data_IF_406208877433
#
_entry.id   IF_406208877433
#
_cell.length_a   1.000
_cell.length_b   1.000
_cell.length_c   1.000
_cell.angle_alpha   90.00
_cell.angle_beta   90.00
_cell.angle_gamma   90.00
#
_symmetry.space_group_name_H-M   'P 1'
#
loop_
_entity.id
_entity.type
_entity.pdbx_description
1 polymer ?
#
# COMPACT_ATOMS: atom_id res chain seq x y z
N UNK A 1 -20.04 -6.13 -51.26
CA UNK A 1 -18.94 -5.86 -50.58
C UNK A 1 -18.45 -4.01 -50.24
N UNK A 2 -19.21 -3.16 -50.97
CA UNK A 2 -18.87 -1.67 -50.64
C UNK A 2 -19.66 -1.23 -49.79
N UNK A 3 -21.19 -2.11 -49.43
CA UNK A 3 -21.69 -1.98 -48.21
C UNK A 3 -21.24 -2.51 -47.13
N UNK A 4 -20.58 -3.50 -46.49
CA UNK A 4 -19.82 -4.25 -46.03
C UNK A 4 -18.75 -3.47 -45.34
N UNK A 5 -18.13 -2.69 -46.25
CA UNK A 5 -16.74 -1.84 -45.67
C UNK A 5 -17.37 -0.47 -45.71
N UNK A 6 -18.73 -0.25 -45.76
CA UNK A 6 -19.06 1.13 -45.26
C UNK A 6 -19.76 1.08 -43.58
N UNK A 7 -20.41 0.00 -43.22
CA UNK A 7 -20.44 -0.75 -42.26
C UNK A 7 -19.17 -0.55 -41.00
N UNK A 8 -18.49 -1.01 -41.48
CA UNK A 8 -16.72 -0.95 -40.41
C UNK A 8 -15.93 -0.07 -40.28
N UNK A 9 -16.33 1.27 -41.05
CA UNK A 9 -16.25 2.54 -41.19
C UNK A 9 -16.82 3.54 -39.64
N UNK A 10 -18.48 2.89 -39.39
CA UNK A 10 -19.26 3.63 -38.69
C UNK A 10 -18.76 2.74 -37.02
N UNK A 11 -18.12 1.73 -37.10
CA UNK A 11 -17.79 1.28 -35.64
C UNK A 11 -16.66 2.08 -35.33
N UNK A 12 -16.99 2.67 -33.84
CA UNK A 12 -16.16 3.59 -33.15
C UNK A 12 -15.08 2.64 -32.80
N UNK A 13 -14.10 2.96 -32.98
CA UNK A 13 -12.53 1.95 -32.62
C UNK A 13 -12.35 2.21 -30.89
N UNK A 14 -12.48 0.55 -30.45
CA UNK A 14 -12.76 0.82 -29.26
C UNK A 14 -11.30 0.55 -28.95
N UNK A 15 -10.75 1.75 -28.95
CA UNK A 15 -9.26 2.09 -28.41
C UNK A 15 -9.76 2.05 -27.15
N UNK A 16 -8.55 0.88 -26.31
CA UNK A 16 -9.00 0.50 -24.99
C UNK A 16 -8.05 1.58 -24.33
N UNK A 17 -8.79 2.66 -24.27
CA UNK A 17 -8.22 3.88 -23.57
C UNK A 17 -7.19 3.88 -22.62
N UNK A 18 -7.52 2.85 -21.72
CA UNK A 18 -7.10 3.11 -20.17
C UNK A 18 -6.42 1.97 -20.25
N UNK A 19 -5.28 2.00 -19.34
CA UNK A 19 -5.28 0.50 -18.27
C UNK A 19 -4.90 0.86 -16.78
N UNK A 20 -5.51 -0.45 -16.44
CA UNK A 20 -5.99 -0.70 -15.25
C UNK A 20 -4.67 -1.08 -14.42
N UNK A 21 -4.03 -0.94 -13.84
CA UNK A 21 -2.91 -1.59 -13.00
C UNK A 21 -3.09 -1.53 -11.61
N UNK A 22 -3.32 -2.76 -10.96
CA UNK A 22 -3.52 -3.08 -9.51
C UNK A 22 -2.30 -3.57 -8.99
N UNK A 23 -1.84 -2.68 -7.45
CA UNK A 23 -0.43 -2.76 -7.17
C UNK A 23 -0.67 -3.77 -6.27
N UNK A 24 -1.75 -4.22 -5.92
CA UNK A 24 -2.07 -5.58 -5.01
C UNK A 24 -1.21 -6.85 -5.14
N UNK A 25 -1.04 -7.01 -6.47
CA UNK A 25 -0.37 -8.01 -7.33
C UNK A 25 0.77 -8.34 -7.16
N UNK A 26 1.77 -6.79 -7.15
CA UNK A 26 3.01 -6.38 -6.90
C UNK A 26 3.50 -6.99 -5.80
N UNK A 27 2.69 -7.16 -4.64
CA UNK A 27 3.71 -7.91 -3.41
C UNK A 27 4.54 -7.12 -2.47
N UNK A 28 4.25 -5.66 -2.54
CA UNK A 28 5.61 -4.73 -2.76
C UNK A 28 5.90 -4.27 -0.86
N UNK A 29 4.97 -5.25 -0.24
CA UNK A 29 4.99 -4.91 1.24
C UNK A 29 4.08 -3.62 1.75
N UNK A 30 3.64 -4.06 3.18
CA UNK A 30 2.89 -2.99 3.83
C UNK A 30 3.59 -1.69 3.71
N UNK A 31 2.93 -0.40 3.79
CA UNK A 31 3.80 1.01 4.15
C UNK A 31 4.70 1.45 2.79
N UNK A 32 3.78 1.64 1.72
CA UNK A 32 4.57 2.04 0.73
C UNK A 32 3.15 3.31 -0.04
N UNK A 33 4.13 3.97 -0.40
CA UNK A 33 3.56 5.43 -1.87
C UNK A 33 4.11 4.95 -2.42
N UNK A 34 3.37 5.10 -3.60
CA UNK A 34 3.65 4.56 -4.90
C UNK A 34 3.23 6.03 -5.94
N UNK A 35 4.41 6.99 -5.87
CA UNK A 35 3.79 8.24 -6.93
C UNK A 35 3.65 7.76 -8.31
N UNK A 36 3.20 8.20 -9.13
CA UNK A 36 2.78 8.31 -10.62
C UNK A 36 3.39 9.88 -11.50
N UNK A 37 4.47 9.22 -11.84
CA UNK A 37 4.58 10.59 -12.74
C UNK A 37 4.95 10.25 -14.21
N UNK A 38 4.37 11.54 -15.25
CA UNK A 38 4.11 11.81 -16.32
C UNK A 38 5.39 11.97 -16.50
N UNK A 39 6.86 11.72 -17.57
CA UNK A 39 7.97 12.86 -18.14
C UNK A 39 7.40 13.44 -19.31
N UNK A 40 7.57 14.72 -19.30
CA UNK A 40 7.20 15.83 -20.44
C UNK A 40 8.83 16.46 -20.50
N UNK A 41 8.42 17.21 -21.47
CA UNK A 41 9.68 18.03 -22.30
C UNK A 41 10.12 19.08 -21.25
N UNK A 42 9.98 19.55 -20.08
CA UNK A 42 9.95 20.75 -19.15
C UNK A 42 10.65 19.74 -17.92
N UNK A 43 9.96 18.46 -17.16
CA UNK A 43 10.15 17.42 -16.19
C UNK A 43 9.36 16.53 -16.07
N UNK A 44 9.00 16.32 -14.94
CA UNK A 44 7.83 15.43 -14.61
C UNK A 44 6.75 15.73 -14.13
N UNK A 45 5.63 15.44 -14.49
CA UNK A 45 4.17 16.07 -13.29
C UNK A 45 3.80 14.90 -12.69
N UNK A 46 3.47 14.99 -11.90
CA UNK A 46 2.42 14.29 -11.09
C UNK A 46 1.01 14.06 -11.17
N UNK A 47 1.16 12.86 -11.59
CA UNK A 47 -0.76 12.67 -12.07
C UNK A 47 -1.11 11.55 -11.22
N UNK A 48 -1.04 10.89 -10.54
CA UNK A 48 -1.71 9.71 -9.68
C UNK A 48 -0.54 9.64 -8.08
N UNK A 49 -1.17 9.48 -7.26
CA UNK A 49 -0.34 8.78 -5.84
C UNK A 49 -1.74 7.62 -5.33
N UNK A 50 -0.82 6.76 -5.05
CA UNK A 50 -1.59 5.17 -4.76
C UNK A 50 -1.00 4.49 -3.68
N UNK A 51 -0.94 3.85 -3.31
CA UNK A 51 -0.73 2.87 -2.30
C UNK A 51 -0.23 1.25 -2.17
N UNK A 52 0.49 0.30 -1.49
CA UNK A 52 0.60 -1.06 -2.14
C UNK A 52 -0.98 -1.77 -2.71
N UNK A 53 -2.14 -1.55 -2.54
CA UNK A 53 -3.42 -2.18 -1.96
C UNK A 53 -4.31 -1.44 -3.70
N UNK A 54 -4.13 -0.28 -3.66
CA UNK A 54 -4.63 0.46 -4.68
C UNK A 54 -4.97 -0.10 -6.37
N UNK A 55 -5.31 0.60 -6.87
CA UNK A 55 -5.75 0.69 -8.38
C UNK A 55 -5.25 1.82 -9.38
N UNK A 56 -4.45 1.70 -10.09
CA UNK A 56 -4.85 3.31 -10.70
C UNK A 56 -5.14 2.73 -12.61
N UNK A 57 -5.56 4.33 -13.58
CA UNK A 57 -6.27 3.79 -14.57
C UNK A 57 -5.11 4.66 -14.96
N UNK A 58 -4.54 4.29 -16.10
CA UNK A 58 -3.61 5.53 -17.06
C UNK A 58 -3.91 5.30 -18.43
N UNK A 59 -4.01 6.38 -19.19
CA UNK A 59 -3.54 6.10 -20.57
C UNK A 59 -2.77 5.82 -21.28
N UNK A 60 -3.12 4.83 -22.21
CA UNK A 60 -2.39 3.99 -23.22
C UNK A 60 -0.73 4.89 -23.81
N UNK A 61 -1.35 5.85 -24.12
CA UNK A 61 -0.94 6.97 -25.22
C UNK A 61 0.27 7.83 -24.46
N UNK A 62 0.65 7.03 -23.27
CA UNK A 62 1.43 8.05 -21.99
C UNK A 62 2.83 7.27 -21.25
N UNK A 63 3.78 7.52 -21.66
CA UNK A 63 4.91 7.33 -21.02
C UNK A 63 4.90 7.36 -19.36
N UNK A 64 4.59 6.22 -18.10
CA UNK A 64 4.34 6.56 -16.77
C UNK A 64 5.91 6.38 -16.29
N UNK A 65 6.31 6.83 -15.15
CA UNK A 65 7.87 6.10 -14.15
C UNK A 65 6.95 6.78 -13.04
N UNK A 66 7.11 4.97 -11.89
CA UNK A 66 6.46 4.99 -10.89
C UNK A 66 7.74 4.90 -9.48
N UNK A 67 7.57 5.61 -9.11
CA UNK A 67 8.16 6.63 -7.87
C UNK A 67 7.81 5.65 -6.67
N UNK A 68 8.33 4.30 -6.02
CA UNK A 68 7.96 3.90 -4.97
C UNK A 68 8.83 4.38 -3.85
N UNK A 69 8.11 4.64 -2.42
CA UNK A 69 9.00 5.14 -1.10
C UNK A 69 7.97 4.52 -0.28
N UNK A 70 9.15 4.27 0.75
CA UNK A 70 8.39 3.66 1.93
C UNK A 70 7.73 4.73 2.93
N UNK A 71 6.60 4.55 3.30
CA UNK A 71 5.66 5.31 4.05
C UNK A 71 6.71 5.48 5.38
N UNK A 72 6.52 6.87 5.80
CA UNK A 72 6.77 6.99 7.12
C UNK A 72 6.31 5.81 8.18
N UNK A 73 6.71 4.94 9.24
CA UNK A 73 6.29 3.90 9.86
C UNK A 73 5.98 4.50 10.59
N UNK A 74 4.45 4.95 11.17
CA UNK A 74 3.43 5.38 11.88
C UNK A 74 4.28 4.95 13.50
N UNK A 75 5.25 4.24 13.46
CA UNK A 75 5.77 3.72 15.36
C UNK A 75 6.88 5.29 15.44
N UNK A 76 6.89 6.10 14.22
CA UNK A 76 7.90 7.38 14.88
C UNK A 76 7.19 8.52 15.08
N UNK A 77 5.91 8.55 14.05
CA UNK A 77 5.31 9.80 14.57
C UNK A 77 4.19 9.71 15.95
N UNK A 78 3.59 8.36 16.15
CA UNK A 78 2.85 8.36 17.33
C UNK A 78 3.09 7.28 18.08
N UNK A 79 4.14 7.20 19.14
CA UNK A 79 4.32 5.97 20.02
C UNK A 79 3.35 5.34 20.49
N UNK A 80 2.11 6.28 20.81
CA UNK A 80 1.07 5.61 21.76
C UNK A 80 0.33 4.86 20.64
N UNK A 81 -0.50 4.71 19.25
CA UNK A 81 -0.66 4.00 18.39
C UNK A 81 0.21 2.80 18.40
N UNK A 82 1.86 3.02 17.86
CA UNK A 82 2.64 2.32 18.10
C UNK A 82 2.32 1.04 18.60
N UNK A 83 2.38 1.33 20.36
CA UNK A 83 1.46 0.06 21.10
C UNK A 83 0.72 -0.57 20.46
N UNK A 84 -0.13 0.28 20.35
CA UNK A 84 -1.46 -0.51 19.34
C UNK A 84 -1.52 -1.62 18.69
N UNK A 85 -0.47 -1.09 17.56
CA UNK A 85 -0.01 -2.37 16.74
C UNK A 85 1.22 -2.83 17.17
N UNK A 86 2.01 -2.95 17.92
CA UNK A 86 2.68 -3.91 18.84
C UNK A 86 1.65 -4.96 19.74
N UNK A 87 0.72 -4.34 20.29
CA UNK A 87 -0.18 -5.50 21.50
C UNK A 87 -1.05 -6.45 20.00
N UNK A 88 -1.64 -5.90 18.90
CA UNK A 88 -1.71 -6.54 17.61
C UNK A 88 -1.34 -7.45 17.05
N UNK A 89 0.01 -7.39 16.93
CA UNK A 89 1.37 -7.64 16.05
C UNK A 89 2.10 -8.84 17.43
N UNK A 90 1.52 -8.65 18.53
CA UNK A 90 2.50 -9.46 19.29
C UNK A 90 1.92 -11.27 19.42
N UNK A 91 2.59 -12.32 18.99
CA UNK A 91 2.35 -13.63 18.95
C UNK A 91 2.01 -13.66 20.37
N UNK A 92 0.56 -14.45 20.56
CA UNK A 92 -0.22 -14.51 21.88
C UNK A 92 0.87 -15.36 22.74
N UNK A 93 1.60 -16.26 22.43
CA UNK A 93 2.72 -16.78 23.49
C UNK A 93 3.17 -15.46 23.97
N UNK A 94 3.70 -14.63 23.31
CA UNK A 94 4.64 -13.35 24.36
C UNK A 94 3.83 -12.75 24.85
N UNK A 95 2.14 -12.59 24.88
CA UNK A 95 1.52 -12.13 25.97
C UNK A 95 0.96 -12.96 27.09
N UNK A 96 1.47 -14.14 26.66
CA UNK A 96 1.62 -14.87 28.20
C UNK A 96 2.40 -14.97 29.14
N UNK A 97 3.78 -15.07 28.12
CA UNK A 97 4.97 -14.90 28.74
C UNK A 97 4.91 -13.51 29.59
N UNK A 98 4.89 -12.54 29.36
CA UNK A 98 4.63 -11.35 29.89
C UNK A 98 3.30 -11.75 31.01
N UNK A 99 2.42 -12.12 31.04
CA UNK A 99 1.31 -12.01 31.96
C UNK A 99 1.94 -12.72 33.18
N UNK A 100 2.59 -13.85 32.51
CA UNK A 100 3.67 -14.93 33.54
C UNK A 100 4.60 -14.19 34.40
N UNK A 101 5.26 -13.35 33.92
CA UNK A 101 6.35 -12.39 34.65
C UNK A 101 5.41 -11.90 35.49
N UNK A 102 4.68 -11.02 35.44
CA UNK A 102 3.71 -9.37 35.67
C UNK A 102 2.99 -10.49 37.29
N UNK A 103 2.58 -11.93 37.12
CA UNK A 103 2.33 -12.62 38.44
C UNK A 103 3.03 -13.24 39.07
N UNK A 104 4.14 -13.88 38.92
CA UNK A 104 5.09 -14.31 39.48
C UNK A 104 5.95 -13.83 40.04
N UNK A 105 6.75 -12.47 39.35
CA UNK A 105 6.72 -11.23 39.61
C UNK A 105 6.54 -10.56 40.48
N UNK A 106 4.87 -10.19 40.75
CA UNK A 106 4.37 -10.08 41.68
C UNK A 106 4.41 -10.35 42.88
N UNK A 107 3.70 -11.75 43.13
CA UNK A 107 4.18 -12.69 44.15
C UNK A 107 5.32 -12.18 44.76
N UNK A 108 6.41 -12.56 44.03
CA UNK A 108 7.70 -12.98 44.29
C UNK A 108 7.79 -11.19 45.10
N UNK A 109 7.73 -10.95 44.89
CA UNK A 109 7.95 -9.02 45.27
C UNK A 109 7.03 -9.13 46.92
N UNK A 110 6.16 -9.46 46.82
CA UNK A 110 5.63 -8.80 48.14
C UNK A 110 6.02 -10.01 48.93
N UNK A 111 6.10 -11.14 48.31
CA UNK A 111 6.83 -12.62 49.57
C UNK A 111 8.03 -11.80 49.84
N UNK A 112 9.16 -11.31 49.27
CA UNK A 112 10.30 -10.92 49.63
C UNK A 112 10.10 -9.02 50.57
N UNK A 113 9.13 -8.86 50.52
CA UNK A 113 8.83 -7.50 51.61
C UNK A 113 8.04 -7.72 52.92
N UNK A 114 7.17 -9.33 52.64
CA UNK A 114 6.73 -9.50 54.09
C UNK A 114 8.21 -10.12 54.79
#
# INVERSE_FOLDING_TARGET
>A
MIFTLAVTLLIPSAAADNISISFSDLQLGRNIDIEVYQPTAGGAVLVAQTNSTGSLQLDTSSDYVFIIRPTEDVWFQNPMNALELMKLQMPTMLSYLLWFVAVFGGVYVVYKRL
#
